data_IF_324038281363
#
_entry.id   IF_324038281363
#
_cell.length_a   1.000
_cell.length_b   1.000
_cell.length_c   1.000
_cell.angle_alpha   90.00
_cell.angle_beta   90.00
_cell.angle_gamma   90.00
#
_symmetry.space_group_name_H-M   'P 1'
#
loop_
_entity.id
_entity.type
_entity.pdbx_description
1 polymer ?
#
# COMPACT_ATOMS: atom_id res chain seq x y z
N UNK A 1 5.97 15.72 21.18
CA UNK A 1 6.53 14.63 21.99
C UNK A 1 5.85 14.90 23.39
N UNK A 2 4.43 14.38 23.45
CA UNK A 2 3.85 14.69 24.49
C UNK A 2 2.72 13.18 24.66
N UNK A 3 3.41 12.23 24.51
CA UNK A 3 2.82 11.00 25.07
C UNK A 3 3.61 9.79 26.01
N UNK A 4 4.67 9.90 26.42
CA UNK A 4 5.47 9.25 27.16
C UNK A 4 5.11 9.07 28.46
N UNK A 5 4.21 10.09 28.92
CA UNK A 5 3.67 10.27 30.32
C UNK A 5 2.66 9.65 30.89
N UNK A 6 2.09 8.59 30.38
CA UNK A 6 0.65 7.53 30.88
C UNK A 6 1.12 6.10 30.67
N UNK A 7 2.22 5.48 31.35
CA UNK A 7 1.98 4.53 31.94
C UNK A 7 1.67 3.86 32.71
N UNK A 8 0.27 3.19 32.41
CA UNK A 8 -0.73 2.80 33.49
C UNK A 8 0.40 2.55 34.96
N UNK A 9 -0.33 2.98 36.30
CA UNK A 9 0.23 2.98 37.44
C UNK A 9 0.40 1.12 37.70
N UNK A 10 1.59 0.57 37.46
CA UNK A 10 1.95 -0.95 38.01
C UNK A 10 0.86 -0.77 39.41
N UNK A 11 0.27 -2.52 39.71
CA UNK A 11 0.04 -1.99 41.33
C UNK A 11 1.11 -2.41 41.88
N UNK A 12 1.20 -1.97 42.96
CA UNK A 12 2.08 -1.97 44.18
C UNK A 12 1.95 -3.50 44.41
N UNK A 13 3.59 -4.07 45.59
CA UNK A 13 3.28 -5.41 46.39
C UNK A 13 2.22 -5.67 46.81
N UNK A 14 1.27 -4.77 47.72
CA UNK A 14 -0.19 -4.66 48.26
C UNK A 14 -1.58 -5.23 47.33
N UNK A 15 -1.20 -4.80 46.20
CA UNK A 15 -2.56 -4.88 45.51
C UNK A 15 -2.96 -6.09 45.78
N UNK A 16 -5.02 -5.87 45.64
CA UNK A 16 -5.45 -7.09 46.04
C UNK A 16 -5.55 -7.93 44.53
N UNK A 17 -6.17 -9.22 44.74
CA UNK A 17 -6.33 -10.27 43.47
C UNK A 17 -7.17 -9.56 42.09
N UNK A 18 -8.86 -9.31 43.09
CA UNK A 18 -9.23 -7.90 41.99
C UNK A 18 -8.54 -7.23 41.16
N UNK A 19 -7.42 -6.27 41.94
CA UNK A 19 -7.15 -4.81 40.91
C UNK A 19 -6.19 -5.78 40.03
N UNK A 20 -5.25 -6.49 40.51
CA UNK A 20 -4.63 -7.80 39.24
C UNK A 20 -5.28 -8.34 38.21
N UNK A 21 -6.62 -8.50 38.22
CA UNK A 21 -7.55 -9.59 37.42
C UNK A 21 -7.77 -8.21 36.64
N UNK A 22 -8.10 -7.18 37.09
CA UNK A 22 -8.42 -6.04 36.05
C UNK A 22 -7.80 -5.35 35.13
N UNK A 23 -6.34 -5.46 35.64
CA UNK A 23 -5.25 -4.97 35.00
C UNK A 23 -5.32 -5.98 33.91
N UNK A 24 -4.95 -6.95 34.18
CA UNK A 24 -4.92 -8.35 33.48
C UNK A 24 -5.88 -7.75 31.78
N UNK A 25 -7.03 -7.86 32.81
CA UNK A 25 -8.30 -8.18 31.43
C UNK A 25 -8.21 -6.24 30.68
N UNK A 26 -7.96 -5.14 31.17
CA UNK A 26 -7.59 -4.15 30.22
C UNK A 26 -6.56 -4.19 29.13
N UNK A 27 -5.60 -5.00 29.80
CA UNK A 27 -4.43 -5.14 29.06
C UNK A 27 -4.23 -5.86 27.76
N UNK A 28 -5.06 -7.24 28.15
CA UNK A 28 -5.53 -8.02 26.95
C UNK A 28 -6.53 -7.48 26.00
N UNK A 29 -6.74 -6.36 26.65
CA UNK A 29 -7.94 -5.48 25.38
C UNK A 29 -7.15 -4.54 24.58
N UNK A 30 -6.12 -4.08 25.14
CA UNK A 30 -5.63 -2.94 24.36
C UNK A 30 -4.66 -3.76 23.62
N UNK A 31 -3.94 -4.98 23.90
CA UNK A 31 -3.48 -5.68 22.81
C UNK A 31 -3.88 -6.38 21.76
N UNK A 32 -5.27 -6.78 21.88
CA UNK A 32 -6.33 -7.18 21.04
C UNK A 32 -6.86 -6.36 19.94
N UNK A 33 -6.84 -4.78 20.15
CA UNK A 33 -7.13 -3.87 19.46
C UNK A 33 -5.85 -3.40 18.89
N UNK A 34 -4.67 -3.42 19.12
CA UNK A 34 -3.43 -3.17 18.98
C UNK A 34 -3.40 -3.79 17.52
N UNK A 35 -3.39 -5.60 17.76
CA UNK A 35 -3.58 -6.93 16.62
C UNK A 35 -4.46 -6.67 15.42
N UNK A 36 -5.59 -5.95 16.30
CA UNK A 36 -6.96 -5.92 14.78
C UNK A 36 -6.02 -4.62 13.89
N UNK A 37 -5.72 -3.18 14.72
CA UNK A 37 -5.06 -2.33 13.49
C UNK A 37 -3.76 -3.07 12.65
N UNK A 38 -3.02 -3.96 13.56
CA UNK A 38 -1.57 -4.24 12.53
C UNK A 38 -2.17 -5.16 11.57
N UNK A 39 -3.39 -6.06 11.50
CA UNK A 39 -4.11 -6.93 11.07
C UNK A 39 -4.73 -6.20 9.87
N UNK A 40 -5.56 -5.11 9.99
CA UNK A 40 -6.13 -4.35 8.88
C UNK A 40 -4.36 -3.12 7.94
N UNK A 41 -4.13 -3.04 8.85
CA UNK A 41 -2.77 -2.74 7.88
C UNK A 41 -2.17 -3.15 6.91
N UNK A 42 -2.08 -4.67 7.09
CA UNK A 42 -1.22 -6.27 6.38
C UNK A 42 -2.52 -6.55 5.53
N UNK A 43 -3.63 -6.33 5.51
CA UNK A 43 -4.75 -6.63 4.79
C UNK A 43 -4.80 -5.45 3.34
N UNK A 44 -4.67 -3.99 3.93
CA UNK A 44 -4.53 -3.60 2.95
C UNK A 44 -2.71 -3.12 1.67
N UNK A 45 -2.13 -3.94 2.27
CA UNK A 45 -0.75 -4.17 1.52
C UNK A 45 -0.87 -5.66 1.38
N UNK A 46 -1.46 -6.37 1.48
CA UNK A 46 -1.75 -7.43 0.09
C UNK A 46 -2.59 -7.02 -0.71
N UNK A 47 -3.79 -6.60 -0.54
CA UNK A 47 -4.38 -5.77 -1.95
C UNK A 47 -4.43 -5.17 -2.47
N UNK A 48 -3.00 -4.33 -2.58
CA UNK A 48 -2.62 -3.68 -3.14
C UNK A 48 -1.54 -4.01 -3.86
N UNK A 49 -1.33 -4.84 -3.42
CA UNK A 49 0.19 -6.22 -4.06
C UNK A 49 -0.84 -6.95 -5.16
N UNK A 50 -2.13 -7.31 -4.85
CA UNK A 50 -2.45 -8.68 -5.94
C UNK A 50 -3.55 -7.41 -7.42
N UNK A 51 -3.78 -6.29 -6.52
CA UNK A 51 -4.30 -4.91 -7.91
C UNK A 51 -2.98 -5.25 -8.74
N UNK A 52 -2.13 -4.52 -7.72
CA UNK A 52 -0.87 -4.27 -8.81
C UNK A 52 -0.30 -5.46 -9.46
N UNK A 53 -0.29 -6.63 -9.50
CA UNK A 53 0.18 -8.07 -9.95
C UNK A 53 -1.12 -7.63 -11.08
N UNK A 54 -2.25 -8.04 -10.71
CA UNK A 54 -3.51 -7.47 -11.74
C UNK A 54 -3.11 -6.95 -13.19
N UNK A 55 -2.96 -5.37 -12.63
CA UNK A 55 -3.05 -4.35 -13.45
C UNK A 55 -1.46 -5.00 -14.15
N UNK A 56 -0.35 -5.77 -13.94
CA UNK A 56 0.68 -5.66 -14.78
C UNK A 56 0.27 -6.43 -15.75
N UNK A 57 0.11 -8.04 -14.69
CA UNK A 57 -0.58 -8.82 -16.56
C UNK A 57 -1.01 -8.28 -17.67
N UNK A 58 -2.30 -7.34 -17.02
CA UNK A 58 -3.52 -6.88 -17.98
C UNK A 58 -2.32 -6.02 -19.50
N UNK A 59 -1.60 -5.14 -18.37
CA UNK A 59 -0.57 -4.21 -19.41
C UNK A 59 0.37 -4.69 -20.13
N UNK A 60 0.94 -5.95 -19.88
CA UNK A 60 2.09 -6.99 -20.48
C UNK A 60 1.12 -7.47 -21.47
N UNK A 61 -0.20 -8.45 -21.40
CA UNK A 61 -0.41 -9.11 -22.41
C UNK A 61 -1.21 -7.96 -23.53
N UNK A 62 -1.22 -6.64 -23.23
CA UNK A 62 -1.75 -5.46 -24.23
C UNK A 62 -0.63 -4.70 -24.53
N UNK A 63 0.33 -5.05 -24.34
CA UNK A 63 2.06 -4.46 -24.78
C UNK A 63 2.72 -6.05 -25.76
N UNK A 64 2.27 -7.23 -25.64
CA UNK A 64 2.45 -7.97 -26.68
C UNK A 64 1.58 -7.61 -27.92
N UNK A 65 0.17 -7.70 -27.57
CA UNK A 65 -0.60 -7.63 -28.92
C UNK A 65 -0.88 -6.46 -29.29
N UNK A 66 0.07 -4.92 -28.73
CA UNK A 66 0.52 -4.14 -29.42
C UNK A 66 1.83 -4.42 -29.95
N UNK A 67 2.62 -5.10 -29.95
CA UNK A 67 4.27 -5.68 -30.32
C UNK A 67 3.53 -6.51 -31.39
N UNK A 68 2.84 -7.49 -31.31
CA UNK A 68 2.68 -8.29 -32.90
C UNK A 68 1.65 -7.75 -33.71
N UNK A 69 0.68 -6.82 -33.00
CA UNK A 69 -0.11 -5.90 -33.92
C UNK A 69 1.23 -4.85 -34.86
N UNK A 70 2.41 -4.18 -34.24
CA UNK A 70 2.82 -3.96 -35.21
C UNK A 70 4.08 -4.30 -36.19
N UNK A 71 4.34 -5.72 -35.37
CA UNK A 71 5.39 -6.45 -36.00
C UNK A 71 4.43 -6.95 -37.64
N UNK A 72 3.15 -7.45 -37.52
CA UNK A 72 1.82 -7.41 -38.88
C UNK A 72 2.02 -6.12 -39.55
N UNK A 73 2.07 -5.12 -39.00
CA UNK A 73 1.96 -3.78 -39.85
C UNK A 73 3.17 -3.08 -40.05
N UNK A 74 4.26 -3.73 -41.48
CA UNK A 74 5.05 -3.23 -41.47
C UNK A 74 5.34 -0.94 -41.46
N UNK A 75 4.56 -0.40 -41.99
CA UNK A 75 4.00 1.11 -42.47
C UNK A 75 3.24 1.77 -41.12
N UNK A 76 4.14 2.08 -40.27
CA UNK A 76 3.74 2.45 -38.89
C UNK A 76 4.90 3.80 -39.34
N UNK A 77 4.06 5.45 -39.86
CA UNK A 77 4.62 6.61 -40.17
C UNK A 77 5.27 7.03 -39.07
N UNK A 78 6.87 7.52 -39.31
CA UNK A 78 7.43 7.75 -38.46
C UNK A 78 7.43 9.14 -37.83
N UNK A 79 6.18 9.94 -38.07
CA UNK A 79 5.34 11.08 -37.39
C UNK A 79 4.65 10.20 -36.41
N UNK A 80 4.02 9.52 -36.22
CA UNK A 80 3.01 8.59 -35.18
C UNK A 80 4.14 8.07 -34.31
N UNK A 81 5.19 7.65 -34.05
CA UNK A 81 6.29 7.08 -33.00
C UNK A 81 6.67 8.80 -32.31
N UNK A 82 6.80 9.60 -33.09
CA UNK A 82 7.26 11.21 -32.93
C UNK A 82 6.16 11.49 -31.53
N UNK A 83 4.85 11.51 -32.50
CA UNK A 83 3.89 11.44 -31.40
C UNK A 83 3.77 11.28 -29.96
N UNK A 84 4.03 9.81 -29.99
CA UNK A 84 3.98 8.83 -29.01
C UNK A 84 4.90 9.33 -28.12
N UNK A 85 5.96 9.63 -28.14
CA UNK A 85 7.13 9.85 -27.82
C UNK A 85 7.16 11.24 -26.95
N UNK A 86 6.85 12.14 -27.73
CA UNK A 86 6.36 13.20 -27.37
C UNK A 86 5.07 13.52 -26.13
N UNK A 87 3.93 12.81 -26.31
CA UNK A 87 2.77 12.69 -25.48
C UNK A 87 3.26 11.76 -23.85
N UNK A 88 4.31 10.92 -24.05
CA UNK A 88 4.88 10.16 -22.87
C UNK A 88 6.04 11.28 -22.37
N UNK A 89 6.91 12.00 -23.06
CA UNK A 89 7.67 13.24 -22.51
C UNK A 89 7.04 14.25 -21.70
N UNK A 90 5.57 14.66 -22.30
CA UNK A 90 4.99 15.52 -21.46
C UNK A 90 4.07 15.07 -20.24
N UNK A 91 3.80 13.98 -20.19
CA UNK A 91 2.70 13.23 -18.97
C UNK A 91 3.86 12.77 -18.05
N UNK A 92 5.63 12.54 -18.84
CA UNK A 92 6.34 12.39 -17.65
C UNK A 92 6.73 14.18 -17.30
N UNK A 93 6.76 15.06 -17.89
CA UNK A 93 6.70 16.19 -16.91
C UNK A 93 5.83 16.91 -16.11
N UNK A 94 4.62 17.32 -16.78
CA UNK A 94 3.78 17.18 -15.77
C UNK A 94 3.67 16.21 -14.50
N UNK A 95 3.61 15.05 -14.41
CA UNK A 95 3.90 13.56 -13.50
C UNK A 95 5.38 14.49 -12.55
N UNK A 96 6.16 15.09 -13.04
CA UNK A 96 7.66 15.80 -12.41
C UNK A 96 7.26 16.75 -11.63
N UNK A 97 6.18 17.56 -12.23
CA UNK A 97 5.67 19.11 -12.08
C UNK A 97 5.12 19.18 -10.91
N UNK A 98 3.77 17.95 -10.56
CA UNK A 98 3.10 18.27 -9.84
C UNK A 98 3.42 17.33 -8.40
N UNK A 99 4.39 17.06 -8.12
CA UNK A 99 5.60 16.41 -7.34
C UNK A 99 6.52 17.60 -6.60
#
# INVERSE_FOLDING_TARGET
>A
MADADRLPQEPGPDAGIDELQADIAKTRGELSETVAAMSDKLDVKGRAHDKAAETKDAVVERAHAATDAAKSAPAVPAAAVIAVLAAIGLVWWWRRRDR
#
